data_IF_239970556430
#
_entry.id   IF_239970556430
#
_cell.length_a   1.000
_cell.length_b   1.000
_cell.length_c   1.000
_cell.angle_alpha   90.00
_cell.angle_beta   90.00
_cell.angle_gamma   90.00
#
_symmetry.space_group_name_H-M   'P 1'
#
loop_
_entity.id
_entity.type
_entity.pdbx_description
1 polymer ?
#
# COMPACT_ATOMS: atom_id res chain seq x y z
N UNK A 1 -43.90 -56.42 25.73
CA UNK A 1 -42.67 -56.34 24.37
C UNK A 1 -44.16 -55.62 23.20
N UNK A 2 -45.26 -55.32 23.13
CA UNK A 2 -45.36 -53.61 24.06
C UNK A 2 -44.03 -52.67 24.28
N UNK A 3 -44.38 -51.39 23.37
CA UNK A 3 -43.71 -50.60 24.60
C UNK A 3 -42.19 -50.34 24.40
N UNK A 4 -40.88 -50.51 23.12
CA UNK A 4 -39.78 -49.91 23.10
C UNK A 4 -39.61 -49.82 22.02
N UNK A 5 -40.22 -50.05 20.67
CA UNK A 5 -40.12 -49.21 19.57
C UNK A 5 -39.71 -47.95 18.84
N UNK A 6 -40.64 -47.19 19.66
CA UNK A 6 -41.32 -46.28 19.45
C UNK A 6 -40.69 -44.50 19.93
N UNK A 7 -39.59 -45.13 21.01
CA UNK A 7 -38.91 -43.66 21.88
C UNK A 7 -38.20 -43.46 21.49
N UNK A 8 -37.48 -44.15 20.12
CA UNK A 8 -36.09 -44.12 19.81
C UNK A 8 -35.80 -42.80 18.71
N UNK A 9 -36.99 -43.04 17.94
CA UNK A 9 -37.17 -42.04 16.50
C UNK A 9 -37.74 -40.67 16.63
N UNK A 10 -38.28 -40.35 18.04
CA UNK A 10 -38.58 -38.86 18.11
C UNK A 10 -37.60 -37.95 19.28
N UNK A 11 -36.27 -38.97 19.66
CA UNK A 11 -35.28 -38.37 20.31
C UNK A 11 -34.57 -37.33 19.23
N UNK A 12 -34.16 -38.35 18.05
CA UNK A 12 -33.75 -37.59 17.34
C UNK A 12 -33.80 -36.60 16.24
N UNK A 13 -35.10 -36.10 16.16
CA UNK A 13 -35.72 -35.12 15.60
C UNK A 13 -35.61 -34.10 15.78
N UNK A 14 -35.51 -33.82 17.37
CA UNK A 14 -35.65 -32.24 17.88
C UNK A 14 -34.10 -32.04 18.83
N UNK A 15 -33.17 -32.75 18.52
CA UNK A 15 -31.65 -32.12 18.42
C UNK A 15 -30.88 -31.92 16.85
N UNK A 16 -31.79 -31.88 16.26
CA UNK A 16 -31.21 -31.38 14.83
C UNK A 16 -31.88 -29.95 14.46
N UNK A 17 -32.51 -29.51 15.27
CA UNK A 17 -32.88 -28.05 14.76
C UNK A 17 -32.70 -26.86 15.56
N UNK A 18 -31.48 -26.99 16.46
CA UNK A 18 -30.85 -26.14 17.15
C UNK A 18 -29.27 -25.46 17.10
N UNK A 19 -28.74 -26.57 15.86
CA UNK A 19 -27.72 -26.28 14.87
C UNK A 19 -27.65 -25.34 13.81
N UNK A 20 -28.51 -24.54 13.25
CA UNK A 20 -28.78 -24.15 11.98
C UNK A 20 -28.40 -22.43 12.47
N UNK A 21 -27.88 -22.00 13.40
CA UNK A 21 -27.41 -20.69 12.73
C UNK A 21 -26.48 -20.37 11.84
N UNK A 22 -27.02 -20.75 10.72
CA UNK A 22 -26.30 -20.33 9.90
C UNK A 22 -25.85 -19.05 9.92
N UNK A 23 -24.24 -18.88 10.30
CA UNK A 23 -23.32 -17.58 10.24
C UNK A 23 -23.70 -17.01 8.95
N UNK A 24 -24.70 -16.32 8.63
CA UNK A 24 -24.74 -15.86 7.17
C UNK A 24 -23.88 -14.38 7.67
N UNK A 25 -22.35 -14.86 7.50
CA UNK A 25 -21.53 -13.45 7.27
C UNK A 25 -22.69 -12.45 5.97
N UNK A 26 -23.37 -11.37 6.76
CA UNK A 26 -22.84 -10.53 5.69
C UNK A 26 -22.07 -10.01 5.11
N UNK A 27 -22.05 -9.89 3.79
CA UNK A 27 -20.96 -9.21 3.25
C UNK A 27 -21.31 -7.69 3.24
N UNK A 28 -20.72 -7.13 4.01
CA UNK A 28 -21.28 -5.88 4.41
C UNK A 28 -21.04 -5.08 2.67
N UNK A 29 -22.25 -4.77 2.45
CA UNK A 29 -22.49 -3.80 0.66
C UNK A 29 -22.06 -3.02 1.02
N UNK A 30 -20.51 -2.41 0.21
CA UNK A 30 -19.94 -1.11 -0.01
C UNK A 30 -21.09 0.11 0.28
N UNK A 31 -20.84 1.07 1.13
CA UNK A 31 -21.08 2.53 1.15
C UNK A 31 -22.46 2.80 0.25
N UNK A 32 -23.28 3.06 0.46
CA UNK A 32 -24.02 3.87 -1.00
C UNK A 32 -23.37 5.24 -1.17
N UNK A 33 -22.51 5.74 -2.43
CA UNK A 33 -22.51 6.79 -2.70
C UNK A 33 -23.54 8.10 -2.90
N UNK A 34 -23.66 9.06 -2.23
CA UNK A 34 -24.33 10.26 -2.02
C UNK A 34 -25.08 10.45 -3.89
N UNK A 35 -26.36 10.49 -3.68
CA UNK A 35 -26.44 11.17 -4.98
C UNK A 35 -26.40 12.77 -5.29
N UNK A 36 -26.54 13.11 -6.64
CA UNK A 36 -27.02 14.81 -7.02
C UNK A 36 -28.06 15.34 -6.15
N UNK A 37 -27.36 16.49 -5.60
CA UNK A 37 -28.50 17.05 -4.97
C UNK A 37 -28.50 16.68 -3.46
N UNK A 38 -28.09 15.61 -2.97
CA UNK A 38 -27.61 15.42 -1.26
C UNK A 38 -26.85 16.94 -0.66
N UNK A 39 -27.25 16.98 0.51
CA UNK A 39 -26.56 17.64 1.55
C UNK A 39 -24.98 16.55 1.79
N UNK A 40 -24.04 17.52 1.83
CA UNK A 40 -22.50 17.17 2.30
C UNK A 40 -22.80 16.68 3.55
N UNK A 41 -22.71 15.53 3.72
CA UNK A 41 -22.60 14.72 5.90
C UNK A 41 -21.78 15.64 6.27
N UNK A 42 -21.84 15.70 7.59
CA UNK A 42 -20.55 16.58 8.32
C UNK A 42 -19.54 15.74 8.87
N UNK A 43 -18.77 16.38 9.42
CA UNK A 43 -17.36 15.23 9.74
C UNK A 43 -16.52 16.45 10.40
N UNK A 44 -15.45 16.04 11.18
CA UNK A 44 -14.70 16.51 12.10
C UNK A 44 -13.39 15.12 12.36
N UNK A 45 -12.34 15.90 10.82
CA UNK A 45 -10.86 14.77 11.03
C UNK A 45 -10.17 15.70 11.16
N UNK A 46 -8.90 14.59 11.52
CA UNK A 46 -7.13 15.61 11.86
C UNK A 46 -6.70 15.68 10.36
N UNK A 47 -5.80 16.48 9.99
CA UNK A 47 -5.16 17.08 8.89
C UNK A 47 -3.77 17.00 9.32
N UNK A 48 -3.34 16.05 8.60
CA UNK A 48 -1.82 15.87 8.58
C UNK A 48 -0.46 17.21 8.79
N UNK A 49 -1.59 18.83 9.24
CA UNK A 49 -1.07 19.84 9.22
C UNK A 49 -1.26 19.93 10.86
N UNK A 50 -1.75 18.95 11.34
CA UNK A 50 -2.58 18.62 13.40
C UNK A 50 -3.62 19.69 13.34
N UNK A 51 -4.16 20.20 12.31
CA UNK A 51 -5.34 21.22 12.93
C UNK A 51 -6.36 19.83 12.68
N UNK A 52 -7.49 20.33 13.46
CA UNK A 52 -8.92 19.85 12.88
C UNK A 52 -10.08 20.30 12.16
N UNK A 53 -10.58 19.69 11.30
CA UNK A 53 -11.19 20.49 9.98
C UNK A 53 -12.59 19.58 9.58
N UNK A 54 -13.51 20.56 9.82
CA UNK A 54 -14.84 20.30 9.70
C UNK A 54 -15.54 20.52 8.15
N UNK A 55 -16.90 20.83 8.07
CA UNK A 55 -17.52 21.32 7.08
C UNK A 55 -17.23 23.04 7.01
N UNK A 56 -17.50 23.52 8.50
CA UNK A 56 -17.11 24.46 8.97
C UNK A 56 -16.26 25.37 8.72
N UNK A 57 -14.95 24.60 8.73
CA UNK A 57 -13.79 24.88 8.22
C UNK A 57 -13.37 25.85 7.05
N UNK A 58 -14.82 25.11 6.15
CA UNK A 58 -14.47 25.57 4.42
C UNK A 58 -15.73 26.50 4.13
N UNK A 59 -16.13 26.93 5.28
CA UNK A 59 -18.05 27.50 5.14
C UNK A 59 -17.66 29.12 4.61
N UNK A 60 -16.68 29.67 3.96
CA UNK A 60 -16.42 30.79 3.41
C UNK A 60 -16.11 31.22 1.29
N UNK A 61 -16.12 29.27 1.34
CA UNK A 61 -15.98 28.92 0.21
C UNK A 61 -17.19 28.30 -0.56
N UNK A 62 -17.50 29.47 -2.15
CA UNK A 62 -18.20 29.51 -2.63
C UNK A 62 -18.23 28.04 -3.34
N UNK A 63 -17.72 26.84 -3.20
CA UNK A 63 -17.31 25.53 -3.95
C UNK A 63 -16.59 25.12 -2.87
N UNK A 64 -17.05 23.55 -2.66
CA UNK A 64 -16.12 22.78 -1.66
C UNK A 64 -15.94 21.14 -2.88
N UNK A 65 -14.91 21.13 -3.01
CA UNK A 65 -14.25 19.87 -3.30
C UNK A 65 -14.12 18.59 -2.59
N UNK A 66 -13.94 17.28 -2.26
CA UNK A 66 -13.87 16.79 -1.63
C UNK A 66 -13.10 15.13 -2.62
N UNK A 67 -11.91 15.21 -2.12
CA UNK A 67 -11.43 13.84 -2.53
C UNK A 67 -10.86 12.84 -2.13
N UNK A 68 -11.25 11.97 -2.09
CA UNK A 68 -11.23 10.55 -1.17
C UNK A 68 -9.80 10.08 -1.99
N UNK A 69 -8.53 9.94 -1.49
CA UNK A 69 -7.71 9.54 -2.07
C UNK A 69 -6.96 8.35 -1.14
N UNK A 70 -5.89 8.21 -1.57
CA UNK A 70 -5.13 7.60 -0.55
C UNK A 70 -3.08 7.58 -0.86
N UNK A 71 -2.30 6.85 0.17
CA UNK A 71 -0.81 6.90 -0.54
C UNK A 71 -0.39 5.58 -1.13
N UNK A 72 -0.88 4.59 -0.88
CA UNK A 72 -0.81 3.17 -1.77
C UNK A 72 -1.08 3.16 -3.28
N UNK A 73 -2.32 3.51 -3.72
CA UNK A 73 -2.59 3.15 -4.55
C UNK A 73 -2.35 3.54 -5.63
N UNK A 74 -1.43 2.64 -6.50
CA UNK A 74 -0.75 3.62 -8.00
C UNK A 74 -1.57 4.27 -8.78
N UNK A 75 -2.95 3.98 -9.27
CA UNK A 75 -3.77 5.14 -9.81
C UNK A 75 -4.25 6.01 -8.78
N UNK A 76 -4.32 6.71 -7.60
CA UNK A 76 -4.32 7.97 -6.36
C UNK A 76 -3.16 8.27 -6.37
N UNK A 77 -1.49 7.62 -6.65
CA UNK A 77 -0.79 8.49 -6.40
C UNK A 77 -0.05 9.31 -8.07
N UNK A 78 -0.68 9.17 -9.17
CA UNK A 78 -0.90 9.59 -10.18
C UNK A 78 -1.89 11.01 -10.68
N UNK A 79 -2.54 11.13 -9.95
CA UNK A 79 -3.64 12.43 -9.60
C UNK A 79 -3.19 13.09 -8.89
N UNK A 80 -1.92 13.27 -8.25
CA UNK A 80 -1.36 13.88 -6.78
C UNK A 80 -1.42 15.53 -7.76
N UNK A 81 -0.68 15.05 -8.67
CA UNK A 81 0.14 16.52 -9.10
C UNK A 81 -0.86 17.62 -9.90
N UNK A 82 -2.14 16.57 -10.71
CA UNK A 82 -2.97 17.31 -11.10
C UNK A 82 -4.42 17.54 -9.83
N UNK A 83 -3.86 17.16 -8.93
CA UNK A 83 -4.96 17.95 -7.43
C UNK A 83 -4.47 18.83 -7.27
N UNK A 84 -2.73 18.91 -7.18
CA UNK A 84 -2.29 20.44 -6.96
C UNK A 84 -2.42 21.46 -7.77
N UNK A 85 -2.77 21.03 -9.20
CA UNK A 85 -2.57 21.74 -10.14
C UNK A 85 -4.21 22.69 -9.70
N UNK A 86 -5.03 22.01 -9.41
CA UNK A 86 -6.53 21.89 -9.55
C UNK A 86 -7.16 22.73 -8.46
N UNK A 87 -6.10 22.82 -7.12
CA UNK A 87 -6.19 23.97 -6.19
C UNK A 87 -5.22 24.73 -6.17
N UNK A 88 -4.34 25.20 -6.94
CA UNK A 88 -3.44 25.99 -7.66
C UNK A 88 -3.85 27.45 -8.44
N UNK A 89 -5.50 26.48 -9.49
CA UNK A 89 -6.09 26.97 -10.28
C UNK A 89 -7.26 27.66 -9.61
N UNK A 90 -7.72 27.35 -9.03
CA UNK A 90 -9.08 27.72 -7.99
C UNK A 90 -9.23 28.42 -6.86
N UNK A 91 -7.95 27.92 -6.54
CA UNK A 91 -7.84 29.01 -4.82
C UNK A 91 -8.52 30.55 -4.75
N UNK A 92 -8.31 31.00 -5.93
CA UNK A 92 -8.75 32.74 -5.47
C UNK A 92 -10.29 32.91 -6.54
N UNK A 93 -10.31 31.49 -7.05
CA UNK A 93 -12.15 31.81 -7.97
C UNK A 93 -13.09 31.55 -6.12
N UNK A 94 -12.92 30.76 -5.14
CA UNK A 94 -13.69 31.22 -4.10
C UNK A 94 -13.99 29.06 -4.26
N UNK A 95 -13.05 28.48 -4.51
CA UNK A 95 -12.88 26.97 -4.46
C UNK A 95 -12.14 26.67 -3.40
N UNK A 96 -12.55 25.58 -2.03
CA UNK A 96 -11.92 24.68 -1.66
C UNK A 96 -11.68 23.33 -1.90
N UNK A 97 -10.35 23.14 -1.78
CA UNK A 97 -10.29 21.61 -2.43
C UNK A 97 -9.67 20.75 -0.99
N UNK A 98 -10.22 19.49 -0.69
CA UNK A 98 -9.68 18.51 0.37
C UNK A 98 -9.36 17.53 0.24
N UNK A 99 -8.52 16.69 0.68
CA UNK A 99 -8.31 15.49 0.18
C UNK A 99 -8.56 14.30 1.56
N UNK A 100 -8.95 13.41 1.88
CA UNK A 100 -9.71 12.22 2.71
C UNK A 100 -8.78 11.10 2.58
N UNK A 101 -8.23 10.43 3.46
CA UNK A 101 -7.86 9.29 3.25
C UNK A 101 -8.51 8.45 4.10
N UNK A 102 -9.42 7.56 2.95
CA UNK A 102 -10.68 6.70 3.79
C UNK A 102 -10.18 5.31 4.45
N UNK A 103 -9.15 4.90 4.01
CA UNK A 103 -8.48 3.53 4.36
C UNK A 103 -7.69 3.56 5.72
N UNK A 104 -8.57 2.19 6.34
CA UNK A 104 -8.17 1.58 7.36
C UNK A 104 -7.02 1.10 6.96
N UNK A 105 -5.57 1.41 8.06
CA UNK A 105 -4.51 1.08 7.68
C UNK A 105 -3.97 -0.49 7.49
N UNK A 106 -4.92 -0.94 8.54
CA UNK A 106 -4.59 -2.90 8.81
C UNK A 106 -5.23 -3.58 8.37
N UNK A 107 -5.90 -2.82 7.06
CA UNK A 107 -7.14 -3.94 5.81
C UNK A 107 -6.42 -3.72 4.67
N UNK A 108 -4.62 -2.80 4.41
CA UNK A 108 -3.65 -2.64 3.96
C UNK A 108 -2.71 -3.95 3.55
N UNK A 109 -2.89 -4.99 2.87
CA UNK A 109 -2.03 -5.99 2.95
C UNK A 109 -0.71 -5.58 2.35
N UNK A 110 0.82 -6.16 2.82
CA UNK A 110 1.47 -5.57 2.00
C UNK A 110 1.99 -5.71 0.30
N UNK A 111 1.01 -6.88 -0.03
CA UNK A 111 1.58 -7.41 -1.50
C UNK A 111 0.41 -6.20 -2.32
N UNK A 112 -0.35 -5.52 -1.76
CA UNK A 112 -0.84 -4.29 -2.19
C UNK A 112 -0.36 -2.99 -2.22
N UNK A 113 0.97 -2.67 -1.75
CA UNK A 113 2.02 -1.91 -1.44
C UNK A 113 2.73 -1.85 -2.37
N UNK A 114 2.92 -3.06 -3.07
CA UNK A 114 4.13 -2.93 -4.35
C UNK A 114 4.54 -1.71 -5.92
N UNK A 115 3.33 -0.61 -5.29
CA UNK A 115 3.89 0.67 -5.88
C UNK A 115 4.10 1.69 -5.14
N UNK A 116 4.29 1.85 -3.53
CA UNK A 116 4.45 2.91 -2.77
C UNK A 116 5.48 2.27 -1.80
N UNK A 117 6.21 3.05 -1.10
CA UNK A 117 7.16 3.25 -0.03
C UNK A 117 6.24 3.31 1.24
N UNK A 118 5.31 3.40 0.98
CA UNK A 118 4.63 4.30 2.40
C UNK A 118 3.00 2.94 2.11
N UNK A 119 2.65 3.13 3.67
CA UNK A 119 1.32 2.81 3.80
C UNK A 119 0.58 3.73 3.90
N UNK A 120 -1.09 4.03 4.61
CA UNK A 120 -1.99 4.72 4.55
C UNK A 120 -2.12 4.94 5.57
N UNK A 121 -1.51 4.98 6.92
CA UNK A 121 -1.32 5.08 8.42
C UNK A 121 -1.29 7.12 8.29
N UNK A 122 -1.39 7.57 9.71
CA UNK A 122 -1.83 8.52 9.56
C UNK A 122 -0.09 9.43 10.00
N UNK A 123 0.72 9.14 10.23
CA UNK A 123 2.09 9.47 10.43
C UNK A 123 2.49 9.47 9.03
N UNK A 124 2.47 8.21 8.50
CA UNK A 124 3.05 8.01 6.65
C UNK A 124 2.25 8.90 5.74
N UNK A 125 1.10 9.33 5.93
CA UNK A 125 0.59 10.48 5.22
C UNK A 125 0.97 11.86 5.64
N UNK A 126 1.86 12.17 6.84
CA UNK A 126 2.45 13.65 7.04
C UNK A 126 3.60 13.34 6.04
N UNK A 127 4.48 11.88 5.97
CA UNK A 127 5.65 11.84 5.37
C UNK A 127 5.68 12.19 3.88
N UNK A 128 4.16 11.29 3.26
CA UNK A 128 3.76 11.80 1.84
C UNK A 128 3.21 13.13 1.31
N UNK A 129 2.90 13.55 2.34
CA UNK A 129 2.25 15.02 2.32
C UNK A 129 3.24 16.09 2.77
N UNK A 130 4.11 15.90 3.02
CA UNK A 130 5.55 16.77 3.09
C UNK A 130 6.24 16.58 1.56
N UNK A 131 6.71 14.92 1.39
CA UNK A 131 7.66 15.15 0.44
C UNK A 131 7.29 15.70 -1.29
N UNK A 132 5.65 15.20 -1.53
CA UNK A 132 4.99 16.06 -2.40
C UNK A 132 4.85 17.34 -2.54
N UNK A 133 4.95 17.85 -1.15
CA UNK A 133 4.37 19.15 -1.15
C UNK A 133 2.96 20.03 -1.38
N UNK A 134 2.17 18.54 -0.57
CA UNK A 134 0.34 19.11 -0.63
C UNK A 134 0.21 20.91 -0.65
N UNK A 135 -0.35 21.30 -1.10
CA UNK A 135 -0.99 22.87 -1.04
C UNK A 135 -2.67 23.09 -0.72
N UNK A 136 -2.83 21.13 -0.27
CA UNK A 136 -4.66 21.16 -0.07
C UNK A 136 -4.34 20.98 1.63
N UNK A 137 -5.28 20.52 2.55
CA UNK A 137 -5.23 19.80 3.33
C UNK A 137 -5.82 18.27 3.11
N UNK A 138 -5.44 17.64 4.26
CA UNK A 138 -5.19 16.19 3.69
C UNK A 138 -5.51 15.77 5.04
N UNK A 139 -6.75 14.42 5.17
CA UNK A 139 -7.18 14.38 6.63
C UNK A 139 -7.81 13.00 6.70
N UNK A 140 -7.44 12.48 7.56
CA UNK A 140 -7.29 10.85 7.77
C UNK A 140 -8.69 10.82 8.36
N UNK A 141 -9.53 9.88 7.78
CA UNK A 141 -10.58 9.00 7.85
C UNK A 141 -10.48 7.58 8.49
N UNK A 142 -9.65 6.89 7.63
CA UNK A 142 -9.31 5.31 8.38
C UNK A 142 -9.30 4.77 9.21
N UNK A 143 -9.12 5.74 10.67
CA UNK A 143 -9.29 4.85 11.45
C UNK A 143 -11.04 4.87 12.45
N UNK A 144 -12.23 5.72 11.81
CA UNK A 144 -13.03 5.62 12.32
C UNK A 144 -14.25 5.34 10.80
N UNK A 145 -13.39 5.25 9.54
CA UNK A 145 -14.24 5.47 8.27
C UNK A 145 -16.05 6.23 8.21
N UNK A 146 -16.08 6.93 9.32
CA UNK A 146 -17.18 7.51 9.53
C UNK A 146 -17.63 8.44 8.47
N UNK A 147 -16.91 9.67 8.10
CA UNK A 147 -16.97 10.24 6.85
C UNK A 147 -17.33 9.12 5.52
N UNK A 148 -16.32 8.39 5.13
CA UNK A 148 -16.23 7.70 4.49
C UNK A 148 -17.20 6.75 3.74
N UNK A 149 -17.93 6.48 5.29
CA UNK A 149 -19.28 5.54 5.06
C UNK A 149 -20.77 6.39 4.49
N UNK A 150 -20.27 7.73 4.95
CA UNK A 150 -21.51 8.53 4.90
C UNK A 150 -21.90 9.53 3.82
N UNK A 151 -20.43 9.22 3.19
CA UNK A 151 -20.43 9.67 1.74
C UNK A 151 -20.29 8.73 0.62
N UNK A 152 -20.05 7.79 0.63
CA UNK A 152 -19.87 6.45 0.01
C UNK A 152 -18.67 6.76 -1.20
N UNK A 153 -17.26 7.18 -1.09
CA UNK A 153 -16.14 6.67 -1.82
C UNK A 153 -16.14 5.43 -2.08
N UNK A 154 -16.59 5.21 -4.02
CA UNK A 154 -16.20 4.02 -4.36
C UNK A 154 -14.64 3.18 -4.63
N UNK A 155 -14.05 4.49 -4.61
CA UNK A 155 -12.33 4.20 -5.14
C UNK A 155 -11.70 5.42 -4.79
N UNK A 156 -10.25 5.55 -4.65
CA UNK A 156 -9.31 5.98 -4.40
C UNK A 156 -8.45 6.35 -6.27
N UNK A 157 -8.39 7.43 -6.71
CA UNK A 157 -9.25 8.98 -6.31
C UNK A 157 -10.65 8.60 -6.85
N UNK A 158 -11.45 9.26 -6.04
CA UNK A 158 -12.96 9.71 -6.12
C UNK A 158 -13.71 11.29 -5.36
N UNK A 159 -13.75 12.11 -6.68
CA UNK A 159 -14.62 13.69 -6.38
C UNK A 159 -15.97 13.52 -5.88
N UNK A 160 -15.93 14.73 -4.98
CA UNK A 160 -17.28 15.22 -4.50
C UNK A 160 -17.38 17.01 -4.69
N UNK A 161 -18.45 17.58 -5.50
CA UNK A 161 -18.36 18.84 -6.09
C UNK A 161 -19.01 19.12 -4.95
N UNK A 162 -19.36 19.77 -3.81
CA UNK A 162 -20.13 20.77 -3.33
C UNK A 162 -20.49 21.97 -3.93
N UNK A 163 -21.98 22.51 -4.02
CA UNK A 163 -21.80 24.05 -4.01
C UNK A 163 -22.09 25.08 -2.98
N UNK A 164 -22.67 25.86 -3.18
CA UNK A 164 -22.87 27.20 -1.90
C UNK A 164 -23.25 26.65 -0.76
N UNK A 165 -24.60 26.07 -1.02
CA UNK A 165 -25.52 25.46 -0.12
C UNK A 165 -24.87 23.97 0.12
N UNK A 166 -24.12 23.60 -0.24
CA UNK A 166 -23.34 22.35 0.11
C UNK A 166 -24.06 21.39 -0.08
N UNK A 167 -24.92 21.16 -1.23
CA UNK A 167 -24.93 20.58 -2.45
C UNK A 167 -24.15 19.92 -3.09
N UNK A 168 -24.63 18.59 -3.02
CA UNK A 168 -23.46 17.36 -4.29
C UNK A 168 -24.20 17.84 -5.57
N UNK A 169 -23.23 18.47 -6.45
CA UNK A 169 -23.52 19.05 -7.53
C UNK A 169 -22.73 17.70 -9.33
N UNK A 170 -21.39 17.75 -8.57
CA UNK A 170 -20.94 16.58 -9.07
C UNK A 170 -20.08 15.57 -8.52
N UNK A 171 -20.11 13.73 -8.75
CA UNK A 171 -19.32 12.97 -8.06
C UNK A 171 -18.48 12.28 -9.37
N UNK A 172 -17.84 11.57 -8.95
CA UNK A 172 -17.04 10.86 -10.19
C UNK A 172 -15.49 11.03 -10.44
N UNK A 173 -14.77 10.41 -11.49
CA UNK A 173 -13.44 10.98 -11.59
C UNK A 173 -12.72 12.23 -11.87
N UNK A 174 -11.23 11.77 -11.88
CA UNK A 174 -10.98 13.58 -12.17
C UNK A 174 -10.64 14.12 -13.23
N UNK A 175 -10.73 13.01 -14.53
CA UNK A 175 -10.24 13.19 -15.51
C UNK A 175 -10.62 11.55 -16.51
N UNK A 176 -10.22 11.21 -17.50
CA UNK A 176 -10.54 10.16 -18.33
C UNK A 176 -9.54 8.92 -18.46
N UNK A 177 -8.18 10.20 -17.75
CA UNK A 177 -6.66 9.22 -18.27
C UNK A 177 -6.29 9.29 -16.85
N UNK A 178 -5.20 8.01 -16.38
CA UNK A 178 -4.50 7.83 -15.09
C UNK A 178 -3.41 8.45 -15.58
N UNK A 179 -2.68 8.14 -16.41
CA UNK A 179 -1.26 8.12 -17.17
C UNK A 179 -0.89 10.06 -16.83
N UNK A 180 0.59 10.20 -15.55
CA UNK A 180 0.55 11.39 -15.41
C UNK A 180 0.91 12.31 -16.20
N UNK A 181 0.39 13.34 -16.65
CA UNK A 181 0.42 14.46 -17.78
C UNK A 181 -0.07 14.62 -19.06
N UNK A 182 -1.00 12.96 -19.26
CA UNK A 182 -2.00 13.26 -19.65
C UNK A 182 -3.17 13.59 -20.19
N UNK A 183 -3.46 14.44 -19.08
CA UNK A 183 -4.70 14.90 -18.33
C UNK A 183 -4.74 16.01 -18.01
N UNK A 184 -5.76 16.70 -17.35
CA UNK A 184 -5.33 17.72 -15.83
C UNK A 184 -7.12 18.19 -15.77
N UNK A 185 -7.63 17.11 -14.96
CA UNK A 185 -8.89 16.85 -14.23
C UNK A 185 -10.01 17.50 -14.73
N UNK A 186 -10.11 17.32 -16.47
CA UNK A 186 -11.20 18.36 -17.49
C UNK A 186 -12.72 17.89 -16.99
N UNK A 187 -12.97 16.97 -16.39
CA UNK A 187 -14.38 16.45 -15.96
C UNK A 187 -14.60 17.41 -14.36
N UNK A 188 -13.91 17.41 -13.54
CA UNK A 188 -13.74 17.93 -12.08
C UNK A 188 -13.60 19.48 -13.05
N UNK A 189 -13.36 20.03 -13.44
CA UNK A 189 -12.95 21.77 -13.89
C UNK A 189 -13.89 21.80 -14.48
N UNK A 190 -14.39 20.83 -15.17
CA UNK A 190 -15.61 21.43 -16.05
C UNK A 190 -17.06 21.65 -15.19
N UNK A 191 -17.09 20.86 -13.99
CA UNK A 191 -17.94 21.21 -13.26
C UNK A 191 -18.28 22.14 -12.09
N UNK A 192 -16.59 22.54 -11.72
CA UNK A 192 -16.15 23.89 -10.96
C UNK A 192 -16.82 24.98 -12.04
N UNK A 193 -16.26 24.92 -13.13
CA UNK A 193 -16.21 26.17 -13.99
C UNK A 193 -18.03 26.58 -14.45
N UNK A 194 -18.52 25.25 -14.29
CA UNK A 194 -20.37 25.53 -14.26
C UNK A 194 -20.87 26.09 -13.06
N UNK A 195 -20.28 26.00 -12.17
CA UNK A 195 -20.60 26.13 -10.66
C UNK A 195 -20.54 27.57 -10.56
N UNK A 196 -18.63 27.83 -10.90
CA UNK A 196 -18.74 29.34 -10.56
C UNK A 196 -19.50 30.49 -11.22
N UNK A 197 -19.78 29.95 -13.18
CA UNK A 197 -20.51 30.46 -14.24
C UNK A 197 -21.82 30.37 -13.69
N UNK A 198 -22.74 30.15 -12.76
CA UNK A 198 -23.99 29.86 -12.00
C UNK A 198 -24.67 28.79 -12.94
N UNK A 199 -24.10 28.03 -13.37
CA UNK A 199 -24.65 27.30 -14.04
C UNK A 199 -25.19 25.65 -13.95
N UNK A 200 -25.85 24.73 -14.63
CA UNK A 200 -25.90 23.44 -13.96
C UNK A 200 -25.04 23.05 -14.42
N UNK A 201 -24.58 21.71 -13.77
CA UNK A 201 -23.13 20.69 -14.35
C UNK A 201 -23.56 19.87 -15.46
N UNK A 202 -23.59 20.12 -16.39
CA UNK A 202 -24.43 19.17 -17.67
C UNK A 202 -23.85 18.01 -17.44
N UNK A 203 -22.53 17.42 -17.09
CA UNK A 203 -22.14 15.62 -16.65
C UNK A 203 -22.29 15.97 -15.12
N UNK A 204 -23.28 15.70 -14.17
CA UNK A 204 -22.99 15.34 -12.70
C UNK A 204 -22.19 14.30 -12.28
N UNK A 205 -22.44 13.23 -13.35
CA UNK A 205 -21.82 11.75 -12.76
C UNK A 205 -21.22 11.11 -13.76
N UNK A 206 -20.07 11.00 -13.66
CA UNK A 206 -19.22 9.83 -13.82
C UNK A 206 -18.83 8.69 -13.59
N UNK A 207 -18.13 7.87 -14.09
CA UNK A 207 -17.50 6.89 -13.18
C UNK A 207 -16.58 6.64 -12.93
N UNK A 208 -15.95 6.16 -11.65
CA UNK A 208 -14.57 6.73 -11.26
C UNK A 208 -13.25 4.94 -11.52
N UNK A 209 -12.63 5.24 -11.30
CA UNK A 209 -11.66 4.19 -11.75
C UNK A 209 -10.13 4.15 -10.81
N UNK A 210 -9.95 2.88 -10.25
CA UNK A 210 -9.09 3.41 -8.57
C UNK A 210 -9.19 2.26 -8.03
N UNK A 211 -8.20 1.68 -6.87
CA UNK A 211 -8.34 0.73 -6.02
C UNK A 211 -9.37 0.86 -5.17
N UNK A 212 -10.22 -0.11 -4.68
CA UNK A 212 -11.37 -0.15 -3.71
C UNK A 212 -10.71 0.30 -2.27
N UNK A 213 -11.68 1.05 -1.44
CA UNK A 213 -11.21 1.55 -0.44
C UNK A 213 -10.81 0.29 0.91
N UNK A 214 -10.05 0.58 1.54
CA UNK A 214 -9.58 -0.69 2.49
C UNK A 214 -10.27 -0.51 3.60
N UNK A 215 -11.82 -1.06 3.84
CA UNK A 215 -12.55 -0.97 4.92
C UNK A 215 -11.89 -1.95 6.35
N UNK A 216 -12.43 -1.54 7.38
CA UNK A 216 -11.83 -2.55 8.51
C UNK A 216 -12.82 -3.53 8.20
N UNK A 217 -13.93 -3.67 8.39
CA UNK A 217 -15.10 -4.65 8.53
C UNK A 217 -14.03 -5.58 6.74
N UNK A 218 -13.29 -5.36 5.87
CA UNK A 218 -12.81 -6.26 5.04
C UNK A 218 -11.58 -6.47 4.82
N UNK A 219 -10.84 -5.97 6.31
CA UNK A 219 -9.53 -6.96 6.39
C UNK A 219 -9.25 -8.44 6.25
N UNK A 220 -10.31 -8.63 5.70
CA UNK A 220 -9.70 -10.85 5.33
C UNK A 220 -8.54 -11.02 5.07
N UNK A 221 -8.73 -10.11 4.28
CA UNK A 221 -7.10 -10.69 2.81
C UNK A 221 -5.95 -10.27 3.81
N UNK A 222 -5.95 -8.99 4.41
CA UNK A 222 -5.09 -8.40 5.28
C UNK A 222 -4.25 -9.40 6.82
N UNK A 223 -5.14 -9.98 6.86
CA UNK A 223 -5.24 -10.92 8.15
C UNK A 223 -4.79 -12.63 7.24
N UNK A 224 -5.32 -13.12 6.26
CA UNK A 224 -4.76 -14.50 6.14
C UNK A 224 -3.03 -14.78 5.30
N UNK A 225 -2.97 -13.48 4.27
CA UNK A 225 -1.77 -13.19 3.78
C UNK A 225 -0.41 -13.83 4.38
N UNK A 226 -0.31 -13.24 5.81
CA UNK A 226 0.76 -13.53 6.37
C UNK A 226 0.55 -15.27 6.80
N UNK A 227 -0.07 -15.93 6.98
CA UNK A 227 -0.53 -17.26 7.16
C UNK A 227 -0.52 -17.93 6.07
N UNK A 228 -0.92 -17.41 5.08
CA UNK A 228 -0.70 -17.98 3.43
C UNK A 228 1.08 -17.73 3.04
N UNK A 229 1.80 -17.01 3.54
CA UNK A 229 3.12 -16.69 3.26
C UNK A 229 3.87 -17.69 4.97
N UNK A 230 3.50 -17.54 5.74
CA UNK A 230 4.14 -18.34 6.53
C UNK A 230 4.61 -20.86 6.18
N UNK A 231 3.27 -20.50 5.01
CA UNK A 231 3.66 -22.04 4.60
C UNK A 231 4.33 -21.96 3.28
N UNK A 232 4.95 -20.56 2.83
CA UNK A 232 5.62 -21.27 1.75
C UNK A 232 6.85 -21.47 1.99
N UNK A 233 7.55 -22.39 1.44
CA UNK A 233 8.87 -22.97 1.39
C UNK A 233 9.63 -22.25 1.71
N UNK A 234 11.19 -22.02 2.70
CA UNK A 234 12.50 -21.52 2.33
C UNK A 234 13.16 -22.61 2.19
N UNK A 235 14.01 -22.36 1.45
CA UNK A 235 15.16 -22.57 1.47
C UNK A 235 16.31 -22.18 1.25
N UNK A 236 17.88 -22.96 1.44
CA UNK A 236 18.71 -22.68 1.33
C UNK A 236 19.73 -22.90 0.49
N UNK A 237 20.45 -22.33 -0.66
CA UNK A 237 21.26 -23.09 -1.58
C UNK A 237 22.71 -22.88 -1.36
N UNK A 238 23.93 -23.46 -1.64
CA UNK A 238 25.12 -23.19 -1.80
C UNK A 238 25.18 -22.75 -3.15
N UNK A 239 26.23 -21.47 -3.42
CA UNK A 239 26.43 -20.55 -4.03
C UNK A 239 27.88 -20.57 -4.40
N UNK A 240 28.37 -21.01 -5.89
CA UNK A 240 29.64 -21.11 -5.78
C UNK A 240 29.89 -19.96 -6.62
N UNK A 241 31.25 -19.04 -6.77
CA UNK A 241 31.64 -18.07 -6.75
C UNK A 241 31.37 -17.70 -8.69
N UNK A 242 31.04 -18.32 -9.41
CA UNK A 242 31.01 -17.82 -10.66
C UNK A 242 29.10 -17.84 -10.72
N UNK A 243 28.22 -18.48 -10.19
CA UNK A 243 27.12 -18.42 -9.65
C UNK A 243 26.62 -16.84 -9.09
N UNK A 244 27.99 -16.74 -7.95
CA UNK A 244 27.57 -15.16 -7.47
C UNK A 244 27.75 -13.88 -8.10
N UNK A 245 28.76 -14.40 -8.90
CA UNK A 245 29.25 -13.04 -10.20
C UNK A 245 28.30 -13.08 -11.24
N UNK A 246 27.61 -14.16 -11.77
CA UNK A 246 26.48 -14.60 -12.66
C UNK A 246 25.54 -13.40 -11.73
N UNK A 247 24.93 -13.87 -10.52
CA UNK A 247 23.69 -13.28 -9.64
C UNK A 247 24.35 -11.33 -10.10
N UNK A 248 25.70 -11.45 -9.26
CA UNK A 248 25.74 -9.93 -9.50
C UNK A 248 25.66 -9.08 -10.76
N UNK A 249 26.06 -9.70 -11.70
CA UNK A 249 25.77 -9.00 -13.24
C UNK A 249 24.54 -8.64 -13.54
N UNK A 250 23.62 -9.49 -12.87
CA UNK A 250 22.22 -9.02 -13.01
C UNK A 250 21.51 -8.63 -14.62
N UNK A 251 22.10 -9.96 -15.11
CA UNK A 251 21.57 -10.21 -16.70
C UNK A 251 19.96 -10.25 -16.97
N UNK A 252 19.23 -9.69 -15.82
CA UNK A 252 17.72 -9.89 -16.12
C UNK A 252 16.88 -8.24 -15.73
N UNK A 253 15.60 -8.18 -16.43
CA UNK A 253 15.34 -6.67 -16.18
C UNK A 253 14.51 -6.25 -14.68
N UNK A 254 15.19 -7.42 -13.90
CA UNK A 254 14.50 -7.16 -12.67
C UNK A 254 15.65 -6.24 -11.79
N UNK A 255 15.34 -5.33 -11.24
CA UNK A 255 15.93 -4.71 -9.39
C UNK A 255 16.25 -5.74 -8.66
N UNK A 256 17.35 -5.81 -8.59
CA UNK A 256 17.58 -7.24 -7.33
C UNK A 256 18.57 -6.18 -6.05
N UNK A 257 17.60 -6.10 -5.13
CA UNK A 257 18.04 -6.04 -3.65
C UNK A 257 19.41 -7.30 -3.22
N UNK A 258 20.35 -7.09 -2.98
CA UNK A 258 21.01 -8.30 -2.30
C UNK A 258 21.14 -7.88 -0.82
N UNK A 259 21.22 -8.55 0.55
CA UNK A 259 21.85 -8.43 1.77
C UNK A 259 22.88 -9.54 1.86
N UNK A 260 23.73 -9.19 2.35
CA UNK A 260 24.70 -10.20 3.04
C UNK A 260 24.86 -10.24 4.18
N UNK A 261 24.67 -11.42 5.03
CA UNK A 261 24.62 -11.09 6.49
C UNK A 261 24.97 -12.48 7.06
N UNK A 262 24.56 -12.73 8.39
CA UNK A 262 25.57 -14.05 8.84
C UNK A 262 24.51 -14.08 10.12
N UNK A 263 24.71 -15.66 10.92
CA UNK A 263 23.36 -15.80 12.10
C UNK A 263 24.08 -15.29 13.55
N UNK A 264 25.37 -15.38 13.62
CA UNK A 264 26.38 -14.25 14.41
C UNK A 264 26.31 -12.77 14.82
N UNK A 265 25.49 -12.32 13.01
CA UNK A 265 25.48 -10.74 13.04
C UNK A 265 24.14 -10.56 13.92
N UNK A 266 24.32 -9.89 14.88
CA UNK A 266 22.56 -9.41 15.64
C UNK A 266 22.18 -8.28 14.59
N UNK A 267 22.90 -7.33 14.63
CA UNK A 267 22.44 -5.85 13.57
C UNK A 267 21.70 -6.98 12.14
N UNK A 268 22.32 -7.74 11.54
CA UNK A 268 21.60 -8.45 10.21
C UNK A 268 20.34 -9.12 10.70
N UNK A 269 20.36 -9.87 11.55
CA UNK A 269 19.43 -10.75 12.73
C UNK A 269 18.00 -9.61 12.72
N UNK A 270 18.33 -8.69 13.24
CA UNK A 270 17.44 -7.71 13.63
C UNK A 270 16.57 -6.88 12.35
N UNK A 271 17.33 -6.75 10.96
CA UNK A 271 17.03 -5.70 9.99
C UNK A 271 16.28 -6.76 9.21
N UNK A 272 16.30 -8.23 9.28
CA UNK A 272 16.00 -8.94 7.95
C UNK A 272 14.49 -9.26 8.05
N UNK A 273 13.36 -9.10 8.83
CA UNK A 273 12.15 -8.98 8.76
C UNK A 273 11.92 -7.43 7.91
N UNK A 274 12.47 -6.67 7.98
CA UNK A 274 12.20 -5.34 7.41
C UNK A 274 12.50 -5.49 5.67
N UNK A 275 13.47 -6.35 5.64
CA UNK A 275 13.85 -7.04 3.92
C UNK A 275 12.56 -8.32 3.46
N UNK A 276 12.18 -8.69 4.53
CA UNK A 276 11.15 -9.58 4.14
C UNK A 276 10.03 -8.70 3.97
N UNK A 277 9.56 -8.01 4.37
CA UNK A 277 8.35 -6.95 4.18
C UNK A 277 8.89 -6.73 2.83
N UNK A 278 10.24 -5.62 2.25
CA UNK A 278 10.04 -5.52 0.80
C UNK A 278 9.69 -6.50 -0.04
N UNK A 279 10.26 -7.87 0.33
CA UNK A 279 9.79 -9.00 -0.71
C UNK A 279 8.56 -8.75 -0.56
N UNK A 280 7.59 -8.96 0.22
CA UNK A 280 6.64 -9.19 0.09
C UNK A 280 5.71 -7.84 -0.86
N UNK A 281 6.08 -6.87 -0.59
CA UNK A 281 5.32 -5.70 -1.09
C UNK A 281 6.02 -5.80 -2.50
N UNK A 282 7.18 -5.92 -3.07
CA UNK A 282 7.37 -6.04 -4.43
C UNK A 282 8.02 -7.05 -4.99
N UNK A 283 7.95 -8.39 -4.74
CA UNK A 283 8.18 -9.26 -5.73
C UNK A 283 7.47 -10.02 -6.19
N UNK A 284 6.13 -9.25 -6.69
CA UNK A 284 5.22 -9.52 -7.95
C UNK A 284 5.34 -8.48 -8.95
N UNK A 285 6.61 -7.52 -8.90
CA UNK A 285 6.97 -6.49 -9.91
C UNK A 285 7.78 -6.97 -10.56
N UNK A 286 9.28 -5.67 -11.19
CA UNK A 286 9.98 -6.21 -11.56
C UNK A 286 11.00 -5.80 -10.51
N UNK A 287 11.14 -6.57 -9.92
CA UNK A 287 11.88 -6.76 -8.66
C UNK A 287 12.60 -8.13 -7.67
N UNK A 288 13.32 -8.47 -7.37
CA UNK A 288 13.70 -9.50 -6.62
C UNK A 288 14.96 -9.48 -5.55
N UNK A 289 14.35 -9.56 -4.22
CA UNK A 289 15.14 -10.06 -2.72
C UNK A 289 16.12 -11.24 -2.90
N UNK A 290 17.33 -10.96 -2.86
CA UNK A 290 18.29 -12.30 -2.37
C UNK A 290 19.10 -12.41 -0.88
N UNK A 291 19.39 -12.90 -0.24
CA UNK A 291 20.30 -13.15 1.12
C UNK A 291 21.10 -13.99 0.12
N UNK A 292 22.22 -13.57 0.96
CA UNK A 292 23.40 -14.59 1.09
C UNK A 292 24.34 -14.28 2.20
N UNK A 293 24.62 -15.80 2.87
CA UNK A 293 24.65 -15.86 3.98
C UNK A 293 26.62 -15.92 3.92
N UNK A 294 27.08 -15.22 4.98
CA UNK A 294 28.43 -15.64 4.95
C UNK A 294 28.67 -16.06 5.72
N UNK A 295 27.87 -17.13 6.88
CA UNK A 295 28.24 -17.97 7.32
C UNK A 295 29.19 -19.39 6.89
N UNK A 296 30.23 -20.43 7.67
CA UNK A 296 30.89 -21.16 7.39
C UNK A 296 29.92 -21.93 6.66
N UNK A 297 29.85 -22.90 5.46
CA UNK A 297 29.35 -24.06 4.67
C UNK A 297 28.72 -25.28 5.76
N UNK A 298 29.24 -25.44 6.69
CA UNK A 298 28.67 -26.38 8.08
C UNK A 298 27.68 -25.29 8.60
N UNK A 299 27.33 -24.41 9.06
CA UNK A 299 26.28 -23.58 9.89
C UNK A 299 25.00 -23.48 8.44
N UNK A 300 25.14 -24.07 7.50
CA UNK A 300 24.26 -24.33 6.91
C UNK A 300 22.64 -24.27 7.63
N UNK A 301 22.61 -25.24 8.27
CA UNK A 301 21.04 -25.63 8.67
C UNK A 301 20.76 -24.37 9.56
N UNK A 302 21.56 -24.01 10.49
CA UNK A 302 21.59 -23.26 11.42
C UNK A 302 21.30 -21.83 10.60
N UNK A 303 21.78 -21.90 9.58
CA UNK A 303 21.09 -20.42 8.63
C UNK A 303 19.90 -20.59 8.13
N UNK A 304 19.29 -21.76 7.93
CA UNK A 304 18.33 -22.33 7.22
C UNK A 304 17.06 -22.21 8.48
N UNK A 305 17.46 -22.37 9.71
CA UNK A 305 16.26 -22.70 10.82
C UNK A 305 16.11 -21.05 11.23
N UNK A 306 17.16 -20.27 10.89
CA UNK A 306 16.48 -18.53 10.95
C UNK A 306 15.72 -18.39 10.08
N UNK A 307 16.13 -18.41 8.88
CA UNK A 307 15.52 -17.96 7.46
C UNK A 307 14.07 -18.74 7.88
N UNK A 308 13.56 -19.68 8.07
CA UNK A 308 12.60 -20.44 8.28
C UNK A 308 12.39 -19.76 9.26
N UNK A 309 12.24 -19.61 10.59
CA UNK A 309 11.58 -18.83 11.52
C UNK A 309 11.42 -17.41 11.07
N UNK A 310 12.08 -16.54 10.47
CA UNK A 310 11.36 -15.19 9.79
C UNK A 310 10.59 -15.43 8.29
N UNK A 311 10.41 -17.03 7.93
CA UNK A 311 9.50 -17.30 6.68
C UNK A 311 10.06 -16.39 5.67
N UNK A 312 11.53 -16.44 5.64
CA UNK A 312 12.22 -15.59 4.00
C UNK A 312 12.10 -16.41 2.52
N UNK A 313 10.87 -16.62 2.46
CA UNK A 313 10.65 -17.19 1.28
C UNK A 313 11.12 -16.54 -0.31
N UNK A 314 12.06 -15.76 0.05
CA UNK A 314 13.15 -15.29 -1.40
C UNK A 314 14.28 -15.96 -1.47
N UNK A 315 14.68 -15.58 -2.42
CA UNK A 315 15.76 -16.81 -2.81
C UNK A 315 16.75 -16.32 -1.81
N UNK A 316 17.80 -17.63 -1.10
CA UNK A 316 18.74 -17.45 -0.13
C UNK A 316 19.90 -18.24 -0.37
N UNK A 317 20.93 -17.75 -0.38
CA UNK A 317 22.46 -18.49 -0.66
C UNK A 317 23.15 -18.41 0.41
N UNK A 318 24.08 -19.63 0.63
CA UNK A 318 25.07 -19.68 1.73
C UNK A 318 26.63 -19.30 1.00
N UNK A 319 27.25 -19.03 1.10
CA UNK A 319 28.67 -18.92 0.38
C UNK A 319 29.20 -20.39 0.03
N UNK A 320 29.84 -21.03 -0.29
CA UNK A 320 30.33 -22.59 -0.57
C UNK A 320 31.84 -22.48 0.06
N UNK A 321 32.41 -21.75 0.55
CA UNK A 321 33.25 -21.71 0.78
C UNK A 321 34.10 -21.10 2.25
N UNK A 322 34.60 -21.83 2.80
CA UNK A 322 35.56 -20.86 4.28
C UNK A 322 36.24 -19.83 3.96
N UNK A 323 36.99 -19.09 2.52
CA UNK A 323 37.25 -17.89 2.67
C UNK A 323 36.15 -17.35 2.43
N UNK A 324 36.47 -16.22 3.61
CA UNK A 324 35.45 -14.83 3.41
C UNK A 324 35.78 -13.86 2.77
N UNK A 325 37.42 -14.24 2.38
CA UNK A 325 38.15 -12.39 2.22
C UNK A 325 37.25 -12.83 0.05
N UNK A 326 37.38 -13.99 -0.72
CA UNK A 326 36.82 -14.43 -1.60
C UNK A 326 35.60 -14.02 -1.56
N UNK A 327 35.16 -14.23 -0.56
CA UNK A 327 33.41 -13.95 -0.34
C UNK A 327 33.50 -12.23 -0.57
N UNK A 328 33.78 -11.25 -0.31
CA UNK A 328 34.07 -10.20 -0.15
C UNK A 328 34.80 -9.42 -1.83
N UNK A 329 35.68 -10.41 -2.30
CA UNK A 329 35.83 -9.55 -3.48
C UNK A 329 34.86 -9.78 -4.50
N UNK A 330 34.03 -11.36 -4.32
CA UNK A 330 33.48 -11.25 -5.27
C UNK A 330 32.21 -11.02 -5.12
N UNK A 331 31.54 -9.98 -3.92
CA UNK A 331 30.24 -9.81 -4.13
C UNK A 331 30.88 -8.22 -4.78
N UNK A 332 31.46 -7.23 -3.71
CA UNK A 332 31.85 -6.09 -4.20
C UNK A 332 33.82 -5.90 -4.20
N UNK A 333 33.97 -5.03 -4.34
CA UNK A 333 35.70 -5.12 -4.16
C UNK A 333 35.44 -3.45 -3.32
N UNK A 334 34.69 -3.28 -3.48
CA UNK A 334 34.58 -1.50 -2.80
C UNK A 334 34.04 -1.96 -0.84
N UNK A 335 33.28 -3.41 -0.57
CA UNK A 335 33.13 -3.90 0.60
C UNK A 335 34.00 -4.18 1.56
N UNK A 336 34.23 -3.83 2.58
CA UNK A 336 35.45 -3.89 3.49
C UNK A 336 35.03 -4.99 4.20
N UNK A 337 33.77 -6.07 4.01
CA UNK A 337 34.03 -7.10 4.97
C UNK A 337 32.76 -6.98 6.09
N UNK A 338 32.87 -5.77 6.52
CA UNK A 338 31.35 -5.59 7.73
C UNK A 338 30.16 -6.15 7.10
N UNK A 339 29.64 -6.54 8.25
CA UNK A 339 28.33 -6.74 7.99
C UNK A 339 26.96 -6.29 8.59
N UNK A 340 25.83 -6.22 8.19
CA UNK A 340 25.24 -6.25 7.53
C UNK A 340 26.13 -5.55 5.89
N UNK A 341 26.12 -6.31 4.72
CA UNK A 341 26.03 -5.46 3.47
C UNK A 341 24.85 -5.39 2.44
N UNK A 342 24.71 -4.63 2.42
CA UNK A 342 23.38 -4.24 1.30
C UNK A 342 23.67 -3.60 -0.22
N UNK A 343 23.12 -4.29 -1.11
CA UNK A 343 23.61 -3.83 -2.49
C UNK A 343 22.25 -3.35 -3.18
N UNK A 344 22.08 -2.78 -3.56
CA UNK A 344 20.78 -2.57 -5.13
C UNK A 344 21.22 -1.86 -6.23
N UNK A 345 20.89 -3.62 -7.32
CA UNK A 345 21.76 -3.13 -8.77
C UNK A 345 20.70 -3.11 -9.49
N UNK A 346 20.97 -2.51 -10.14
CA UNK A 346 19.79 -2.27 -11.67
C UNK A 346 20.13 -3.27 -12.66
N UNK A 347 18.98 -3.36 -13.89
CA UNK A 347 19.43 -4.24 -15.05
C UNK A 347 20.85 -4.16 -15.59
N UNK A 348 21.30 -5.14 -15.52
CA UNK A 348 22.87 -5.00 -16.35
C UNK A 348 24.16 -4.83 -15.28
N UNK A 349 23.67 -5.06 -14.62
CA UNK A 349 24.68 -5.03 -13.11
C UNK A 349 25.12 -4.09 -12.48
N UNK A 350 24.19 -2.73 -13.11
CA UNK A 350 24.80 -1.68 -12.35
C UNK A 350 24.40 -1.15 -10.78
N UNK A 351 25.58 -1.00 -10.12
CA UNK A 351 25.22 -0.60 -8.53
C UNK A 351 24.59 0.55 -8.37
N UNK A 352 23.03 0.60 -7.96
CA UNK A 352 22.76 1.96 -7.52
C UNK A 352 23.22 2.38 -6.22
N UNK A 353 22.64 1.50 -5.26
CA UNK A 353 23.26 1.66 -3.95
C UNK A 353 23.98 0.53 -3.30
N UNK A 354 24.81 0.82 -2.70
CA UNK A 354 26.13 0.28 -1.33
C UNK A 354 25.72 0.86 -0.34
N UNK A 355 25.47 0.08 1.01
CA UNK A 355 25.65 0.14 2.54
C UNK A 355 26.27 -1.15 3.37
N UNK A 356 27.35 -0.87 4.11
CA UNK A 356 27.82 -1.30 5.04
C UNK A 356 27.13 -0.83 6.40
N UNK A 357 26.53 -1.81 7.09
CA UNK A 357 25.68 -1.52 7.95
C UNK A 357 24.45 -1.21 8.07
N UNK A 358 23.06 -1.12 8.78
CA UNK A 358 22.30 -1.51 8.69
C UNK A 358 21.34 -0.58 7.87
N UNK A 359 20.21 -0.68 6.58
CA UNK A 359 19.69 -0.02 5.96
C UNK A 359 18.54 1.21 7.02
N UNK A 360 18.56 2.16 6.23
CA UNK A 360 16.80 3.20 6.62
C UNK A 360 15.89 2.55 5.63
N UNK A 361 14.67 1.84 6.64
CA UNK A 361 13.90 1.01 5.96
C UNK A 361 12.80 1.84 4.42
N UNK A 362 12.81 3.04 5.39
CA UNK A 362 12.00 4.06 3.89
C UNK A 362 12.51 4.44 3.39
N UNK A 363 14.11 5.07 3.64
CA UNK A 363 14.76 5.54 2.17
C UNK A 363 15.04 4.20 1.61
N UNK A 364 15.67 2.71 1.22
CA UNK A 364 15.45 2.00 1.13
C UNK A 364 14.19 1.64 -0.11
N UNK A 365 13.00 1.68 0.56
CA UNK A 365 11.51 1.54 0.08
C UNK A 365 11.98 2.03 -1.28
N UNK A 366 12.26 4.07 -0.70
CA UNK A 366 11.72 5.09 -2.18
C UNK A 366 12.95 4.86 -3.06
N UNK A 367 14.44 4.29 -2.61
CA UNK A 367 14.91 3.60 -3.76
C UNK A 367 14.13 2.74 -4.85
N UNK A 368 14.00 1.97 -4.41
CA UNK A 368 13.20 0.85 -4.97
C UNK A 368 12.43 1.31 -6.12
N UNK A 369 11.44 1.79 -5.13
CA UNK A 369 10.08 2.38 -5.93
C UNK A 369 10.66 3.39 -6.94
N UNK A 370 11.36 4.15 -6.94
CA UNK A 370 12.01 5.14 -7.74
C UNK A 370 12.62 4.31 -9.34
N UNK A 371 13.32 3.16 -8.97
CA UNK A 371 13.47 2.08 -9.95
C UNK A 371 12.39 1.30 -10.31
N UNK A 372 11.49 0.96 -10.36
CA UNK A 372 10.36 0.26 -10.77
C UNK A 372 8.94 0.74 -10.71
N UNK A 373 9.07 1.83 -10.61
CA UNK A 373 7.98 3.07 -10.60
C UNK A 373 6.73 2.95 -9.82
N UNK A 374 5.60 4.20 -9.73
CA UNK A 374 4.93 4.31 -9.14
C UNK A 374 3.61 4.02 -9.51
N UNK A 375 3.32 3.50 -10.48
CA UNK A 375 2.26 3.76 -11.24
C UNK A 375 2.44 2.52 -12.35
N UNK A 376 1.05 2.38 -12.80
CA UNK A 376 1.03 1.04 -14.04
C UNK A 376 1.23 2.15 -15.64
#
# INVERSE_FOLDING_TARGET
MKTLLLSRILKNFLFAFILLLATIRSLADDPKTLEIGASAPDFSLPGVDGKTYSLKSFANAKILTIIFTCNHCPTAQAYEDRMKALVTDYKNKGVAVVAVSPNYPQAVSLDEMGYTDLGDSFEEMKIRAKDKGYNFPYLFDGETEIMSKAYGPMATPHVFVFDQQRKLRYTGRLDAAEKPGSANAEDTRSALDALLAGKPVAVAKTKTFGCSIKWQEKSDWAKKAPLVWAKEPVDLMVIEEADLKALLKNDTDKVRLVNVWATWCGPCVVEMPEFINMNRMYRNREFEFITISADKPDKKDKALAILKKMQASNKNYIWHSEDTYKLIEAIDPQWQGALPYTLLIEPGGKVAYRTQGSIVPLEMKKMIVSKIGRYY
#
